data_IF_135624775878
#
_entry.id   IF_135624775878
#
_cell.length_a   1.000
_cell.length_b   1.000
_cell.length_c   1.000
_cell.angle_alpha   90.00
_cell.angle_beta   90.00
_cell.angle_gamma   90.00
#
_symmetry.space_group_name_H-M   'P 1'
#
loop_
_entity.id
_entity.type
_entity.pdbx_description
1 polymer ?
#
# COMPACT_ATOMS: atom_id res chain seq x y z
N UNK A 1 3.59 18.19 -18.49
CA UNK A 1 2.65 18.85 -19.26
C UNK A 1 3.47 19.95 -20.35
N UNK A 2 3.10 21.17 -19.31
CA UNK A 2 4.30 22.32 -19.91
C UNK A 2 5.11 22.16 -21.24
N UNK A 3 5.90 21.47 -20.78
CA UNK A 3 7.10 21.20 -21.51
C UNK A 3 6.61 20.26 -23.23
N UNK A 4 6.23 19.54 -22.89
CA UNK A 4 5.44 18.83 -23.90
C UNK A 4 4.34 19.64 -24.78
N UNK A 5 3.48 20.27 -24.41
CA UNK A 5 2.92 21.53 -25.14
C UNK A 5 3.38 22.46 -25.83
N UNK A 6 4.94 22.92 -25.30
CA UNK A 6 5.96 24.01 -26.32
C UNK A 6 6.69 22.82 -27.08
N UNK A 7 6.53 21.66 -27.04
CA UNK A 7 7.12 20.45 -28.10
C UNK A 7 6.00 20.33 -29.18
N UNK A 8 4.99 20.48 -28.79
CA UNK A 8 3.49 20.21 -30.09
C UNK A 8 3.90 21.44 -30.97
N UNK A 9 3.56 22.75 -29.97
CA UNK A 9 3.71 23.79 -30.86
C UNK A 9 5.24 24.36 -31.79
N UNK A 10 6.19 23.66 -31.23
CA UNK A 10 7.27 24.03 -31.92
C UNK A 10 7.31 22.94 -33.15
N UNK A 11 6.85 21.72 -33.19
CA UNK A 11 6.37 20.24 -34.18
C UNK A 11 6.29 21.13 -35.35
N UNK A 12 4.18 21.57 -34.36
CA UNK A 12 3.90 22.84 -35.23
C UNK A 12 4.08 24.09 -36.51
N UNK A 13 4.75 24.82 -35.84
CA UNK A 13 5.56 25.54 -36.42
C UNK A 13 6.84 25.40 -37.59
N UNK A 14 7.75 24.37 -37.12
CA UNK A 14 8.76 23.18 -38.48
C UNK A 14 7.65 22.49 -39.07
N UNK A 15 6.58 22.18 -38.80
CA UNK A 15 5.48 21.58 -39.84
C UNK A 15 5.35 22.48 -40.56
N UNK A 16 5.10 23.58 -40.69
CA UNK A 16 4.42 24.81 -41.02
C UNK A 16 5.38 25.27 -42.04
N UNK A 17 6.76 25.64 -41.53
CA UNK A 17 7.55 25.99 -42.19
C UNK A 17 8.09 24.91 -43.09
N UNK A 18 8.29 23.51 -43.32
CA UNK A 18 8.05 22.65 -44.15
C UNK A 18 7.36 22.32 -45.09
N UNK A 19 6.46 22.63 -44.95
CA UNK A 19 5.21 22.58 -45.55
C UNK A 19 5.10 23.99 -46.77
N UNK A 20 5.51 24.86 -46.38
CA UNK A 20 5.68 26.25 -46.72
C UNK A 20 6.96 26.34 -47.90
N UNK A 21 7.84 25.56 -47.31
CA UNK A 21 9.03 25.34 -48.46
C UNK A 21 8.84 24.52 -49.39
N UNK A 22 7.89 22.86 -48.75
CA UNK A 22 7.62 22.30 -50.28
C UNK A 22 6.87 22.98 -51.03
N UNK A 23 5.87 23.82 -50.62
CA UNK A 23 4.74 24.46 -51.50
C UNK A 23 5.39 25.25 -52.69
N UNK A 24 6.69 26.07 -51.92
CA UNK A 24 6.99 27.20 -52.55
C UNK A 24 8.42 26.46 -53.44
N UNK A 25 8.65 25.07 -53.33
CA UNK A 25 9.51 24.05 -54.18
C UNK A 25 8.75 23.65 -55.11
N UNK A 26 7.38 23.33 -55.14
CA UNK A 26 6.73 23.04 -56.20
C UNK A 26 5.65 24.17 -56.91
N UNK A 27 5.65 25.16 -56.86
CA UNK A 27 5.25 26.21 -57.44
C UNK A 27 6.95 26.32 -58.49
N UNK A 28 8.09 25.85 -58.26
CA UNK A 28 9.30 26.41 -58.68
C UNK A 28 9.60 25.26 -60.20
N UNK A 29 8.87 24.08 -59.20
CA UNK A 29 9.20 22.57 -60.44
C UNK A 29 8.51 22.96 -62.04
N UNK A 30 9.40 22.06 -62.97
CA UNK A 30 9.01 21.85 -64.04
C UNK A 30 7.79 21.01 -64.80
N UNK A 31 6.58 22.03 -65.24
CA UNK A 31 5.56 20.55 -65.73
C UNK A 31 5.07 19.52 -65.79
N UNK A 32 6.39 19.01 -66.17
CA UNK A 32 6.42 17.44 -66.57
C UNK A 32 6.41 16.44 -65.29
N UNK A 33 6.68 17.13 -63.80
CA UNK A 33 6.27 16.45 -62.93
C UNK A 33 5.56 16.46 -61.74
N UNK A 34 4.46 16.95 -62.03
CA UNK A 34 3.28 17.28 -61.15
C UNK A 34 2.61 16.35 -61.09
N UNK A 35 2.42 15.83 -59.91
CA UNK A 35 1.35 14.87 -59.14
C UNK A 35 0.06 15.69 -58.68
N UNK A 36 -0.96 15.93 -59.14
CA UNK A 36 -1.55 16.58 -58.49
C UNK A 36 -1.84 16.68 -57.25
N UNK A 37 -1.83 18.40 -56.94
CA UNK A 37 -1.61 18.59 -55.39
C UNK A 37 -2.69 18.62 -54.60
N UNK A 38 -3.98 18.75 -55.14
CA UNK A 38 -5.15 18.53 -53.91
C UNK A 38 -4.62 17.09 -53.43
N UNK A 39 -4.51 15.95 -53.88
CA UNK A 39 -4.66 14.34 -53.14
C UNK A 39 -4.05 14.25 -52.43
N UNK A 40 -2.90 15.28 -52.00
CA UNK A 40 -1.31 14.86 -51.21
C UNK A 40 -1.93 15.77 -50.02
N UNK A 41 -2.35 16.58 -50.15
CA UNK A 41 -2.81 17.91 -49.08
C UNK A 41 -3.91 17.61 -48.51
N UNK A 42 -4.97 17.69 -49.08
CA UNK A 42 -6.09 16.49 -48.31
C UNK A 42 -6.03 15.41 -47.43
N UNK A 43 -4.92 14.54 -47.85
CA UNK A 43 -4.46 13.07 -47.41
C UNK A 43 -3.83 13.94 -46.14
N UNK A 44 -2.71 14.91 -46.56
CA UNK A 44 -2.11 15.22 -45.24
C UNK A 44 -2.67 15.81 -43.90
N UNK A 45 -3.58 16.37 -44.30
CA UNK A 45 -4.18 17.20 -43.68
C UNK A 45 -5.57 16.62 -42.60
N UNK A 46 -5.98 15.47 -43.91
CA UNK A 46 -6.94 14.22 -42.96
C UNK A 46 -5.98 13.77 -42.16
N UNK A 47 -5.26 12.91 -42.01
CA UNK A 47 -4.16 12.37 -41.24
C UNK A 47 -3.92 13.14 -40.25
N UNK A 48 -3.32 14.36 -40.10
CA UNK A 48 -2.73 14.93 -39.05
C UNK A 48 -4.22 15.60 -38.28
N UNK A 49 -4.98 15.76 -38.65
CA UNK A 49 -6.45 15.98 -38.29
C UNK A 49 -7.13 14.69 -37.83
N UNK A 50 -6.91 13.62 -37.88
CA UNK A 50 -6.88 12.07 -37.39
C UNK A 50 -5.90 11.78 -36.06
N UNK A 51 -4.67 12.04 -36.58
CA UNK A 51 -3.85 11.98 -35.74
C UNK A 51 -4.45 12.91 -34.00
N UNK A 52 -4.49 14.18 -34.57
CA UNK A 52 -4.72 15.19 -33.33
C UNK A 52 -5.78 14.43 -32.60
N UNK A 53 -7.06 14.19 -33.15
CA UNK A 53 -8.36 13.58 -32.37
C UNK A 53 -7.74 12.15 -31.83
N UNK A 54 -7.33 11.75 -32.29
CA UNK A 54 -6.89 10.27 -31.93
C UNK A 54 -5.91 10.19 -30.27
N UNK A 55 -4.57 11.27 -30.56
CA UNK A 55 -3.82 11.15 -30.03
C UNK A 55 -4.22 12.66 -28.80
N UNK A 56 -4.77 13.29 -29.17
CA UNK A 56 -5.80 14.33 -28.07
C UNK A 56 -6.89 14.24 -28.15
N UNK A 57 -7.19 13.00 -27.40
CA UNK A 57 -8.76 12.47 -26.84
C UNK A 57 -9.37 13.93 -26.23
N UNK A 58 -10.62 14.42 -26.90
CA UNK A 58 -11.50 14.97 -25.51
C UNK A 58 -11.21 15.88 -24.10
N UNK A 59 -9.87 15.31 -23.70
CA UNK A 59 -9.70 15.47 -22.39
C UNK A 59 -9.01 17.44 -21.71
N UNK A 60 -9.51 17.81 -22.53
CA UNK A 60 -9.79 19.36 -22.03
C UNK A 60 -11.04 19.46 -21.34
N UNK A 61 -12.08 18.79 -21.13
CA UNK A 61 -13.03 18.93 -20.82
C UNK A 61 -12.37 19.49 -19.24
N UNK A 62 -12.78 20.45 -18.86
CA UNK A 62 -12.42 20.98 -17.78
C UNK A 62 -12.63 19.71 -16.19
N UNK A 63 -11.52 19.26 -16.30
CA UNK A 63 -11.24 17.97 -15.43
C UNK A 63 -10.96 19.21 -13.90
N UNK A 64 -12.46 18.81 -13.10
CA UNK A 64 -12.10 19.21 -11.67
C UNK A 64 -10.92 19.26 -11.39
N UNK A 65 -10.28 19.79 -10.70
CA UNK A 65 -8.91 19.49 -9.73
C UNK A 65 -8.96 18.10 -8.96
N UNK A 66 -8.26 17.20 -8.56
CA UNK A 66 -8.65 16.43 -7.53
C UNK A 66 -8.51 17.36 -6.25
N UNK A 67 -9.40 16.96 -5.85
CA UNK A 67 -10.20 17.57 -4.43
C UNK A 67 -8.95 17.24 -2.93
N UNK A 68 -8.21 15.83 -3.14
CA UNK A 68 -7.35 15.43 -2.12
C UNK A 68 -5.88 15.75 -3.09
N UNK A 69 -4.56 16.52 -1.98
CA UNK A 69 -3.65 16.06 -2.57
C UNK A 69 -2.64 15.39 -1.15
N UNK A 70 -2.44 14.02 -2.15
CA UNK A 70 -1.42 13.10 -1.40
C UNK A 70 -0.77 13.48 -0.97
N UNK A 71 0.10 14.07 -1.20
CA UNK A 71 1.77 15.07 -0.49
C UNK A 71 1.22 15.77 0.32
N UNK A 72 0.45 16.62 0.38
CA UNK A 72 -0.24 17.08 1.67
C UNK A 72 -0.78 16.33 2.59
N UNK A 73 -1.70 15.56 2.30
CA UNK A 73 -2.57 14.15 3.34
C UNK A 73 -1.34 13.72 4.12
N UNK A 74 -0.24 13.81 3.36
CA UNK A 74 0.61 12.83 3.95
C UNK A 74 2.15 13.37 4.73
N UNK A 75 2.34 14.91 4.15
CA UNK A 75 3.11 15.84 5.05
C UNK A 75 2.22 15.86 6.25
N UNK A 76 1.15 16.42 6.13
CA UNK A 76 0.32 16.40 7.55
C UNK A 76 -0.29 15.30 8.61
N UNK A 77 -0.24 14.43 7.78
CA UNK A 77 -0.09 12.98 8.32
C UNK A 77 0.52 13.37 10.09
N UNK A 78 1.89 14.04 10.18
CA UNK A 78 2.92 14.46 11.33
C UNK A 78 1.91 14.88 12.14
N UNK A 79 1.34 15.95 11.48
CA UNK A 79 0.92 17.37 12.73
C UNK A 79 -0.61 17.06 13.08
N UNK A 80 -1.12 15.82 12.16
CA UNK A 80 -2.02 14.90 12.52
C UNK A 80 -1.93 13.86 13.63
N UNK A 81 -1.07 13.34 13.63
CA UNK A 81 -0.52 12.41 14.43
C UNK A 81 -0.41 12.71 15.98
N UNK A 82 0.23 13.76 16.17
CA UNK A 82 0.44 14.52 17.22
C UNK A 82 -0.57 15.14 18.23
N UNK A 83 -0.53 16.34 17.60
CA UNK A 83 -1.55 17.33 17.78
C UNK A 83 -3.54 16.44 17.97
N UNK A 84 -3.64 15.87 17.22
CA UNK A 84 -5.05 15.33 17.12
C UNK A 84 -5.22 14.02 17.93
N UNK A 85 -4.19 13.11 18.28
CA UNK A 85 -4.37 12.04 18.90
C UNK A 85 -4.54 12.38 20.52
N UNK A 86 -4.26 13.37 20.91
CA UNK A 86 -4.33 13.82 22.50
C UNK A 86 -5.69 14.24 22.69
N UNK A 87 -5.71 15.19 21.47
CA UNK A 87 -7.44 15.51 21.53
C UNK A 87 -8.52 14.65 21.56
N UNK A 88 -8.00 13.49 20.30
CA UNK A 88 -8.68 12.61 19.72
C UNK A 88 -8.90 11.43 21.29
N UNK A 89 -7.70 11.15 22.11
CA UNK A 89 -7.81 10.35 23.48
C UNK A 89 -8.76 11.15 24.57
N UNK A 90 -8.35 12.41 24.68
CA UNK A 90 -9.87 13.28 25.42
C UNK A 90 -11.01 12.86 24.83
N UNK A 91 -11.12 13.32 23.71
CA UNK A 91 -12.73 13.44 23.57
C UNK A 91 -13.43 11.81 23.67
N UNK A 92 -12.20 10.66 22.95
CA UNK A 92 -13.01 9.34 23.55
C UNK A 92 -13.25 8.39 24.80
N UNK A 93 -12.18 9.39 25.54
CA UNK A 93 -12.16 9.33 27.26
C UNK A 93 -13.56 10.34 27.75
N UNK A 94 -13.44 11.35 27.35
CA UNK A 94 -14.87 12.50 27.94
C UNK A 94 -16.25 11.79 27.34
N UNK A 95 -16.08 11.68 25.95
CA UNK A 95 -17.69 11.07 25.27
C UNK A 95 -17.70 9.86 25.93
N UNK A 96 -16.78 8.60 26.05
CA UNK A 96 -17.51 7.23 25.75
C UNK A 96 -16.73 6.93 26.90
N UNK A 97 -16.11 7.34 27.41
CA UNK A 97 -15.36 6.32 28.42
C UNK A 97 -14.04 5.04 27.91
N UNK A 98 -13.38 6.07 27.30
CA UNK A 98 -12.88 4.74 26.47
C UNK A 98 -11.24 5.13 26.66
N UNK A 99 -10.64 4.18 27.56
CA UNK A 99 -9.25 4.29 28.03
C UNK A 99 -8.70 3.63 26.93
N UNK A 100 -7.53 4.39 26.29
CA UNK A 100 -6.70 3.74 24.80
C UNK A 100 -5.57 2.68 25.60
N UNK A 101 -6.20 2.09 26.04
CA UNK A 101 -5.35 0.85 26.99
C UNK A 101 -3.89 0.10 26.31
N UNK A 102 -4.11 0.12 25.05
CA UNK A 102 -3.36 -0.46 24.08
C UNK A 102 -2.75 0.08 23.43
N UNK A 103 -2.46 1.38 23.55
CA UNK A 103 -1.47 2.38 22.61
C UNK A 103 -0.32 1.75 22.50
N UNK A 104 0.16 2.04 21.27
CA UNK A 104 1.81 1.84 21.14
C UNK A 104 2.32 3.34 21.17
N UNK A 105 3.39 3.26 22.62
CA UNK A 105 3.94 4.02 23.58
C UNK A 105 5.57 3.96 22.81
N UNK A 106 5.90 4.64 22.08
CA UNK A 106 7.55 4.65 21.83
C UNK A 106 8.45 5.85 22.51
N UNK A 107 9.28 5.92 23.66
CA UNK A 107 9.82 6.43 24.41
C UNK A 107 11.48 6.91 24.06
N UNK A 108 11.85 8.17 23.80
CA UNK A 108 12.74 8.80 23.37
C UNK A 108 13.51 9.77 24.68
N UNK A 109 14.65 8.93 24.93
CA UNK A 109 15.55 9.57 26.17
C UNK A 109 14.17 10.02 27.57
N UNK A 110 12.85 9.51 27.60
CA UNK A 110 12.01 9.63 28.97
C UNK A 110 11.25 10.70 28.74
N UNK A 111 11.54 11.59 27.71
CA UNK A 111 10.50 12.78 27.22
C UNK A 111 9.68 13.04 26.41
N UNK A 112 9.85 12.46 25.38
CA UNK A 112 9.25 12.03 23.82
C UNK A 112 8.15 10.91 23.67
N UNK A 113 6.83 11.19 23.74
CA UNK A 113 5.77 10.14 23.84
C UNK A 113 5.58 10.02 22.04
N UNK A 114 5.94 8.69 21.13
CA UNK A 114 5.06 9.09 20.16
C UNK A 114 3.89 8.03 20.14
N UNK A 115 2.55 8.23 19.68
CA UNK A 115 1.46 7.78 19.89
C UNK A 115 1.57 7.11 18.21
N UNK A 116 1.56 6.36 17.78
CA UNK A 116 1.31 5.53 16.42
C UNK A 116 -0.12 6.10 16.35
N UNK A 117 -0.75 6.39 14.76
CA UNK A 117 -2.29 6.25 15.17
C UNK A 117 -2.62 4.77 14.65
N UNK A 118 -1.76 3.75 15.42
CA UNK A 118 -2.10 2.19 15.46
C UNK A 118 -2.54 1.82 16.90
N UNK A 119 -3.65 1.11 17.04
CA UNK A 119 -4.39 0.81 18.55
C UNK A 119 -3.85 -0.72 17.93
N UNK A 120 -3.15 -1.59 19.01
CA UNK A 120 -3.36 -3.41 19.16
C UNK A 120 -4.58 -3.58 19.62
N UNK A 121 -5.12 -4.57 18.99
CA UNK A 121 -5.92 -5.05 18.75
C UNK A 121 -6.05 -6.54 19.68
N UNK A 122 -4.80 -7.14 19.22
CA UNK A 122 -4.35 -8.27 20.14
C UNK A 122 -2.76 -7.77 19.75
N UNK A 123 -2.29 -8.86 21.00
CA UNK A 123 -0.45 -8.68 20.98
C UNK A 123 -0.81 -10.27 20.93
N UNK A 124 -1.67 -11.08 20.75
CA UNK A 124 -1.63 -12.55 21.24
C UNK A 124 -1.28 -13.30 19.59
N UNK A 125 -0.80 -14.81 19.89
CA UNK A 125 -0.57 -14.74 18.23
C UNK A 125 -1.60 -15.50 17.84
N UNK A 126 -2.15 -15.18 16.65
CA UNK A 126 -3.30 -15.44 16.22
C UNK A 126 -3.58 -16.50 14.67
N UNK A 127 -4.88 -16.86 15.20
CA UNK A 127 -4.75 -18.03 14.14
C UNK A 127 -6.05 -17.48 13.07
N UNK A 128 -5.96 -18.11 11.77
CA UNK A 128 -6.97 -17.36 10.77
C UNK A 128 -8.16 -18.18 11.28
N UNK A 129 -9.32 -17.87 11.47
CA UNK A 129 -10.69 -19.00 11.46
C UNK A 129 -10.67 -20.49 9.92
N UNK A 130 -10.76 -21.13 10.27
CA UNK A 130 -10.66 -22.10 9.32
C UNK A 130 -12.17 -22.15 8.41
N UNK A 131 -13.18 -21.19 8.51
CA UNK A 131 -14.48 -21.13 7.99
C UNK A 131 -14.62 -19.91 7.63
N UNK A 132 -14.72 -19.60 6.47
CA UNK A 132 -15.33 -18.41 6.09
C UNK A 132 -16.51 -17.90 6.68
N UNK A 133 -16.49 -16.00 7.07
CA UNK A 133 -17.77 -15.98 7.52
C UNK A 133 -19.05 -15.87 6.34
N UNK A 134 -20.26 -16.79 6.51
CA UNK A 134 -21.25 -16.91 5.79
C UNK A 134 -21.85 -15.25 5.41
N UNK A 135 -21.70 -14.00 6.40
CA UNK A 135 -22.15 -12.92 6.05
C UNK A 135 -21.61 -12.19 4.94
N UNK A 136 -22.28 -12.17 4.08
CA UNK A 136 -22.37 -11.21 2.95
C UNK A 136 -21.76 -9.13 3.51
N UNK A 137 -20.99 -9.41 2.79
CA UNK A 137 -20.54 -7.97 2.71
C UNK A 137 -22.02 -6.88 2.18
N UNK A 138 -22.28 -6.05 2.89
CA UNK A 138 -23.59 -5.30 2.18
C UNK A 138 -23.87 -4.04 2.77
N UNK A 139 -22.06 -3.53 2.83
CA UNK A 139 -21.72 -2.60 3.32
C UNK A 139 -22.23 -1.59 2.04
N UNK A 140 -22.36 -0.34 1.30
CA UNK A 140 -22.66 0.26 0.20
C UNK A 140 -20.93 0.83 -0.11
N UNK A 141 -21.25 1.02 -1.35
CA UNK A 141 -19.91 1.43 -2.18
C UNK A 141 -20.33 3.25 -2.55
N UNK A 142 -19.40 3.71 -1.92
CA UNK A 142 -19.85 5.15 -2.35
C UNK A 142 -18.98 5.79 -3.80
N UNK A 143 -20.00 5.53 -5.16
CA UNK A 143 -19.42 5.82 -6.15
C UNK A 143 -19.06 6.91 -6.75
N UNK A 144 -19.53 8.09 -5.94
CA UNK A 144 -19.41 9.38 -6.17
C UNK A 144 -17.80 9.70 -5.57
N UNK A 145 -17.39 8.91 -4.34
CA UNK A 145 -16.02 9.13 -4.19
C UNK A 145 -14.75 8.14 -4.86
N UNK A 146 -15.27 6.87 -5.34
CA UNK A 146 -14.72 6.14 -6.25
C UNK A 146 -14.58 6.86 -7.44
N UNK A 147 -15.33 7.51 -7.95
CA UNK A 147 -15.45 8.31 -9.52
C UNK A 147 -14.63 9.66 -9.53
N UNK A 148 -14.36 10.18 -7.70
CA UNK A 148 -13.01 11.11 -7.42
C UNK A 148 -12.11 10.69 -7.78
N UNK A 149 -12.07 9.96 -7.09
CA UNK A 149 -10.17 9.05 -7.09
C UNK A 149 -9.52 8.82 -8.74
N UNK A 150 -11.00 8.03 -9.02
CA UNK A 150 -9.98 7.02 -10.09
C UNK A 150 -10.20 8.60 -11.44
N UNK A 151 -11.46 9.36 -11.59
CA UNK A 151 -11.47 10.53 -12.43
C UNK A 151 -11.00 12.09 -12.55
N UNK A 152 -10.59 11.90 -11.62
CA UNK A 152 -9.89 13.58 -10.71
C UNK A 152 -8.92 13.53 -10.15
N UNK A 153 -8.73 12.33 -9.55
CA UNK A 153 -7.06 12.04 -8.58
C UNK A 153 -6.22 11.20 -9.88
N UNK A 154 -7.02 10.30 -11.24
CA UNK A 154 -6.24 9.59 -11.32
C UNK A 154 -5.92 8.03 -11.12
N UNK A 155 -6.29 7.89 -9.82
CA UNK A 155 -5.96 6.86 -9.39
C UNK A 155 -6.17 5.38 -10.22
N UNK A 156 -5.95 4.20 -10.49
CA UNK A 156 -5.92 3.11 -10.87
C UNK A 156 -6.68 2.24 -9.76
N UNK A 157 -7.88 1.82 -9.95
CA UNK A 157 -8.60 1.41 -8.81
C UNK A 157 -9.00 0.04 -9.44
N UNK A 158 -9.30 -1.02 -8.75
CA UNK A 158 -9.78 -2.35 -9.28
C UNK A 158 -10.40 -3.13 -8.32
N UNK A 159 -11.69 -3.47 -8.75
CA UNK A 159 -12.77 -4.25 -8.11
C UNK A 159 -12.44 -5.13 -7.73
N UNK A 160 -10.99 -6.05 -6.77
CA UNK A 160 -10.61 -7.04 -6.61
C UNK A 160 -10.90 -7.35 -5.26
N UNK A 161 -11.69 -8.69 -4.95
CA UNK A 161 -11.93 -9.45 -3.90
C UNK A 161 -11.05 -8.93 -2.70
N UNK A 162 -11.67 -8.84 -1.79
CA UNK A 162 -10.60 -8.75 -0.65
C UNK A 162 -11.24 -9.24 1.03
N UNK A 163 -10.21 -9.93 1.74
CA UNK A 163 -10.61 -10.28 2.92
C UNK A 163 -10.78 -9.08 3.91
N UNK A 164 -11.77 -9.27 4.42
CA UNK A 164 -12.49 -7.88 5.80
C UNK A 164 -12.38 -8.87 7.19
N UNK A 165 -11.94 -8.38 8.59
CA UNK A 165 -12.08 -8.60 9.59
C UNK A 165 -13.40 -8.34 9.92
N UNK A 166 -13.91 -9.76 10.39
CA UNK A 166 -15.32 -9.95 10.94
C UNK A 166 -15.00 -9.45 12.45
N UNK A 167 -14.65 -10.24 13.10
CA UNK A 167 -14.58 -10.36 14.29
C UNK A 167 -12.86 -10.99 14.84
N UNK A 168 -12.31 -10.27 16.19
CA UNK A 168 -11.72 -10.99 16.99
C UNK A 168 -12.02 -11.56 18.04
N UNK A 169 -11.63 -12.96 18.48
CA UNK A 169 -11.82 -13.90 19.45
C UNK A 169 -10.58 -13.87 20.59
N UNK A 170 -10.12 -13.00 21.30
CA UNK A 170 -9.35 -12.90 22.38
C UNK A 170 -9.04 -13.89 23.49
N UNK A 171 -9.94 -14.97 23.54
CA UNK A 171 -10.28 -15.92 24.01
C UNK A 171 -9.75 -17.22 23.25
N UNK A 172 -9.92 -17.59 21.92
CA UNK A 172 -9.41 -18.27 21.33
C UNK A 172 -8.05 -17.97 20.78
N UNK A 173 -7.78 -16.67 20.61
CA UNK A 173 -7.09 -15.83 19.61
C UNK A 173 -7.05 -16.63 17.98
N UNK A 174 -8.15 -16.18 17.79
CA UNK A 174 -9.07 -16.34 15.88
C UNK A 174 -9.47 -15.29 16.03
N UNK A 175 -9.04 -14.99 14.46
CA UNK A 175 -9.22 -14.26 13.53
C UNK A 175 -10.65 -14.59 12.81
N UNK A 176 -11.83 -13.89 13.07
CA UNK A 176 -12.73 -14.25 11.74
C UNK A 176 -13.06 -13.46 10.33
N UNK A 177 -12.77 -14.21 9.38
CA UNK A 177 -12.61 -12.99 8.15
C UNK A 177 -13.65 -14.02 7.38
N UNK A 178 -14.53 -12.23 6.58
CA UNK A 178 -15.17 -12.83 5.62
C UNK A 178 -15.16 -11.64 4.16
N UNK A 179 -15.79 -11.89 3.38
CA UNK A 179 -15.18 -11.68 1.57
C UNK A 179 -15.81 -10.25 1.46
N UNK A 180 -15.06 -9.20 1.08
CA UNK A 180 -15.47 -8.13 0.55
C UNK A 180 -15.09 -7.55 -0.75
N UNK A 181 -15.34 -6.24 -1.01
CA UNK A 181 -14.61 -5.81 -2.36
C UNK A 181 -13.41 -4.71 -1.96
N UNK A 182 -12.35 -4.23 -2.51
CA UNK A 182 -11.66 -3.40 -2.13
C UNK A 182 -12.40 -1.77 -2.76
N UNK A 183 -13.36 -1.45 -3.18
CA UNK A 183 -14.61 -0.50 -3.11
C UNK A 183 -15.79 -0.46 -2.08
N UNK A 184 -15.80 -1.53 -1.64
CA UNK A 184 -16.35 -1.50 -0.14
C UNK A 184 -15.26 -1.04 0.84
N UNK A 185 -13.96 -1.27 1.00
CA UNK A 185 -12.84 -1.00 1.99
C UNK A 185 -12.70 0.34 1.83
N UNK A 186 -12.61 1.21 0.05
CA UNK A 186 -12.49 2.67 0.16
C UNK A 186 -13.32 3.72 0.58
N UNK A 187 -14.39 2.84 0.04
CA UNK A 187 -15.90 3.48 0.65
C UNK A 187 -16.20 3.43 2.38
N UNK A 188 -16.14 2.65 2.99
CA UNK A 188 -16.45 2.35 4.48
C UNK A 188 -14.67 3.12 5.44
N UNK A 189 -13.95 2.82 4.77
CA UNK A 189 -12.48 3.06 5.71
C UNK A 189 -11.69 3.93 5.09
N UNK A 190 -11.22 3.59 3.82
CA UNK A 190 -10.40 4.98 3.38
C UNK A 190 -10.90 6.13 3.45
N UNK A 191 -12.59 6.36 2.99
CA UNK A 191 -13.11 7.30 2.64
C UNK A 191 -12.25 8.51 4.03
N UNK A 192 -12.67 7.93 5.28
CA UNK A 192 -12.43 8.74 6.12
C UNK A 192 -10.66 9.03 6.31
N UNK A 193 -9.81 8.46 5.93
CA UNK A 193 -8.60 9.40 5.96
C UNK A 193 -8.87 10.49 5.06
N UNK A 194 -9.13 10.32 3.64
CA UNK A 194 -9.49 11.75 2.79
C UNK A 194 -10.41 12.79 3.73
N UNK A 195 -11.55 12.54 4.36
CA UNK A 195 -12.43 13.50 4.67
C UNK A 195 -11.73 13.91 5.84
N UNK A 196 -10.77 13.77 6.93
CA UNK A 196 -10.01 14.16 7.82
C UNK A 196 -9.68 15.63 7.36
N UNK A 197 -8.97 15.82 5.63
CA UNK A 197 -8.61 16.88 5.49
C UNK A 197 -9.65 18.05 4.64
N UNK A 198 -9.95 19.10 4.98
CA UNK A 198 -10.81 20.08 4.22
C UNK A 198 -10.02 20.44 2.54
N UNK A 199 -10.79 21.07 1.90
CA UNK A 199 -10.36 21.64 0.61
C UNK A 199 -9.18 22.82 0.67
N UNK A 200 -9.01 23.15 2.01
CA UNK A 200 -7.24 23.77 1.71
C UNK A 200 -6.52 22.85 2.84
N UNK A 201 -6.65 21.83 2.76
CA UNK A 201 -5.70 20.72 3.31
C UNK A 201 -5.65 21.03 4.95
N UNK A 202 -6.52 21.63 5.90
CA UNK A 202 -6.57 21.57 7.13
C UNK A 202 -7.13 20.84 7.64
N UNK A 203 -6.36 20.53 8.49
CA UNK A 203 -7.41 19.43 9.37
C UNK A 203 -9.10 19.98 9.68
N UNK A 204 -9.67 18.91 9.55
CA UNK A 204 -11.09 19.47 9.92
C UNK A 204 -11.29 19.16 11.52
N UNK A 205 -11.85 20.14 11.98
CA UNK A 205 -11.87 20.76 13.49
C UNK A 205 -12.58 19.70 14.20
N UNK A 206 -12.72 18.17 14.18
CA UNK A 206 -13.21 17.80 15.12
C UNK A 206 -14.55 17.34 15.20
N UNK A 207 -15.32 18.24 14.40
CA UNK A 207 -16.56 18.42 14.30
C UNK A 207 -17.26 18.18 12.76
N UNK A 208 -19.04 17.91 13.13
CA UNK A 208 -19.17 17.42 11.21
C UNK A 208 -20.01 15.65 11.46
N UNK A 209 -20.62 15.54 10.28
CA UNK A 209 -21.05 14.45 10.25
C UNK A 209 -20.29 13.49 10.14
N UNK A 210 -19.68 13.87 8.90
CA UNK A 210 -18.38 12.72 8.59
C UNK A 210 -17.62 12.18 10.13
N UNK A 211 -17.12 13.46 10.77
CA UNK A 211 -16.47 13.47 11.66
C UNK A 211 -16.80 11.98 13.25
N UNK A 212 -18.09 12.68 13.16
CA UNK A 212 -18.98 11.96 14.06
C UNK A 212 -19.05 9.93 13.87
N UNK A 213 -19.39 10.29 12.41
CA UNK A 213 -19.63 8.93 11.99
C UNK A 213 -18.42 8.05 12.21
N UNK A 214 -17.43 8.39 11.30
CA UNK A 214 -15.87 7.64 11.76
C UNK A 214 -15.26 7.44 13.54
N UNK A 215 -15.92 8.23 14.44
CA UNK A 215 -15.87 8.37 15.87
C UNK A 215 -16.83 7.35 16.24
N UNK A 216 -18.17 6.73 15.45
CA UNK A 216 -18.64 6.06 16.02
C UNK A 216 -18.17 4.64 15.82
N UNK A 217 -17.80 4.58 14.71
CA UNK A 217 -17.15 3.29 13.97
C UNK A 217 -15.75 2.72 14.82
N UNK A 218 -15.15 3.71 14.96
CA UNK A 218 -13.98 3.34 15.76
C UNK A 218 -14.28 3.29 17.17
N UNK A 219 -15.45 3.62 17.59
CA UNK A 219 -15.67 3.09 19.36
C UNK A 219 -16.55 2.01 18.76
N UNK A 220 -16.95 2.01 17.98
CA UNK A 220 -17.95 -0.07 17.98
C UNK A 220 -16.53 -0.74 17.64
N UNK A 221 -15.65 -0.70 16.86
CA UNK A 221 -14.59 -1.44 16.72
C UNK A 221 -13.55 -1.81 18.18
N UNK A 222 -13.19 -0.62 18.53
CA UNK A 222 -12.43 -0.29 20.14
C UNK A 222 -13.20 -1.66 20.96
N UNK A 223 -14.33 -0.94 21.63
CA UNK A 223 -14.78 -1.25 22.48
C UNK A 223 -15.65 -2.39 22.55
N UNK A 224 -16.32 -2.82 20.95
CA UNK A 224 -17.72 -3.85 20.95
C UNK A 224 -16.91 -5.04 20.21
N UNK A 225 -15.38 -4.55 19.48
CA UNK A 225 -14.76 -5.21 18.46
C UNK A 225 -16.09 -5.65 17.57
N UNK A 226 -16.81 -4.62 17.00
CA UNK A 226 -17.95 -4.83 15.73
C UNK A 226 -17.34 -3.94 14.78
N UNK A 227 -16.72 -4.55 13.91
CA UNK A 227 -16.37 -4.69 12.39
C UNK A 227 -17.64 -4.68 11.43
N UNK A 228 -18.66 -4.77 11.55
CA UNK A 228 -19.91 -5.31 10.39
C UNK A 228 -20.24 -3.61 10.08
N UNK A 229 -19.92 -2.52 10.37
CA UNK A 229 -20.42 -1.25 9.75
C UNK A 229 -19.18 -0.67 8.88
N UNK A 230 -17.95 -1.29 8.38
CA UNK A 230 -16.80 -1.14 7.98
C UNK A 230 -16.20 -2.52 7.07
N UNK A 231 -15.99 -2.26 5.74
CA UNK A 231 -15.56 -3.45 4.86
C UNK A 231 -14.19 -3.12 5.40
N UNK A 232 -13.71 -3.56 6.59
CA UNK A 232 -12.25 -3.30 7.14
C UNK A 232 -11.27 -4.29 6.42
N UNK A 233 -10.80 -3.98 5.41
CA UNK A 233 -9.45 -5.26 4.37
C UNK A 233 -8.66 -5.43 5.48
N UNK A 234 -8.22 -6.56 5.45
CA UNK A 234 -7.00 -7.26 5.96
C UNK A 234 -5.60 -6.77 5.42
N UNK A 235 -5.08 -6.26 6.51
CA UNK A 235 -3.67 -5.93 5.61
C UNK A 235 -2.50 -7.14 5.93
N UNK A 236 -1.49 -7.25 5.60
CA UNK A 236 -0.28 -7.49 6.58
C UNK A 236 0.98 -7.05 6.56
N UNK A 237 1.52 -6.91 7.44
CA UNK A 237 3.00 -6.03 7.40
C UNK A 237 3.76 -6.99 8.14
N UNK A 238 4.49 -7.32 7.12
CA UNK A 238 6.14 -8.66 7.98
C UNK A 238 7.60 -7.73 8.02
N UNK A 239 8.04 -7.99 9.34
CA UNK A 239 9.79 -7.51 9.52
C UNK A 239 10.21 -8.58 9.11
N UNK A 240 10.97 -8.77 8.16
CA UNK A 240 11.88 -9.34 7.67
C UNK A 240 13.64 -9.28 8.33
N UNK A 241 13.93 -10.82 9.18
CA UNK A 241 14.76 -10.35 10.29
C UNK A 241 16.01 -11.51 9.36
N UNK A 242 16.72 -11.07 8.58
CA UNK A 242 18.54 -11.72 9.00
C UNK A 242 19.50 -11.68 9.42
N UNK A 243 19.64 -13.29 9.77
CA UNK A 243 21.21 -13.08 10.49
C UNK A 243 22.37 -13.09 9.98
N UNK A 244 23.03 -11.53 9.87
CA UNK A 244 24.16 -11.91 9.21
C UNK A 244 25.69 -12.73 9.60
N UNK A 245 26.15 -13.40 8.79
CA UNK A 245 26.81 -14.43 9.03
C UNK A 245 27.99 -13.74 9.59
N UNK A 246 28.63 -12.74 9.37
CA UNK A 246 29.64 -11.79 9.13
C UNK A 246 29.68 -11.49 10.98
N UNK A 247 28.70 -10.52 10.92
CA UNK A 247 28.24 -9.90 12.66
C UNK A 247 27.73 -11.03 13.56
N UNK A 248 26.77 -11.74 12.99
CA UNK A 248 26.38 -12.64 13.78
C UNK A 248 24.82 -12.04 14.06
N UNK A 249 24.65 -10.70 14.19
CA UNK A 249 23.21 -10.25 14.53
C UNK A 249 22.29 -10.43 13.28
N UNK A 250 21.29 -10.00 13.97
CA UNK A 250 19.95 -9.90 13.36
C UNK A 250 19.89 -8.56 12.62
N UNK A 251 19.43 -8.31 11.19
CA UNK A 251 19.48 -7.14 10.72
C UNK A 251 17.90 -7.05 9.93
N UNK A 252 17.61 -6.08 9.95
CA UNK A 252 15.70 -5.66 9.54
C UNK A 252 15.84 -5.28 8.43
N UNK A 253 14.71 -5.04 7.49
CA UNK A 253 14.17 -4.20 6.12
C UNK A 253 13.55 -3.56 6.41
N UNK A 254 13.77 -2.45 5.83
CA UNK A 254 12.53 -1.52 5.75
C UNK A 254 12.82 -0.70 4.14
N UNK A 255 11.85 -0.18 3.43
CA UNK A 255 11.45 -0.03 2.66
C UNK A 255 11.30 1.75 2.34
N UNK A 256 12.41 2.21 1.62
CA UNK A 256 11.68 3.99 1.02
C UNK A 256 11.21 3.78 -0.01
N UNK A 257 9.69 4.33 0.07
CA UNK A 257 9.19 4.38 -1.26
C UNK A 257 9.29 5.91 -1.50
N UNK A 258 10.06 6.56 -1.21
CA UNK A 258 10.12 8.06 -1.33
C UNK A 258 10.78 8.02 -2.79
N UNK A 259 11.33 7.08 -3.37
CA UNK A 259 11.86 7.01 -4.49
C UNK A 259 11.52 6.80 -5.94
N UNK A 260 10.10 6.01 -5.14
CA UNK A 260 8.99 5.66 -6.21
C UNK A 260 8.43 6.87 -6.82
N UNK A 261 8.29 6.93 -8.44
CA UNK A 261 7.89 8.29 -9.10
C UNK A 261 6.40 8.30 -8.44
N UNK A 262 5.48 7.75 -7.55
CA UNK A 262 4.26 8.06 -7.63
C UNK A 262 3.60 7.36 -6.33
N UNK A 263 5.02 7.87 -5.51
CA UNK A 263 5.15 6.59 -3.85
C UNK A 263 4.95 7.92 -3.05
N UNK A 264 4.51 7.69 -1.69
CA UNK A 264 3.95 8.67 -0.74
C UNK A 264 6.08 8.58 -0.11
N UNK A 265 6.12 9.56 0.37
CA UNK A 265 7.22 9.80 0.65
C UNK A 265 6.93 9.15 2.49
N UNK A 266 7.00 7.62 1.84
CA UNK A 266 7.04 7.22 3.50
C UNK A 266 7.91 5.84 3.28
N UNK A 267 8.04 5.44 4.37
CA UNK A 267 9.20 4.08 4.61
C UNK A 267 7.86 2.92 5.22
N UNK A 268 8.28 1.72 4.84
CA UNK A 268 7.58 0.73 5.12
C UNK A 268 8.32 -0.32 5.74
N UNK A 269 8.15 -1.49 6.91
CA UNK A 269 8.39 -3.18 6.88
C UNK A 269 8.26 -3.50 5.36
N UNK A 270 8.97 -4.52 5.38
CA UNK A 270 8.63 -5.58 3.98
C UNK A 270 8.95 -7.30 4.20
N UNK A 271 8.19 -7.13 3.91
CA UNK A 271 7.18 -7.10 2.71
C UNK A 271 5.55 -6.93 3.28
N UNK A 272 5.28 -6.06 3.06
CA UNK A 272 3.82 -5.03 3.21
C UNK A 272 2.73 -5.27 2.31
N UNK A 273 1.25 -5.88 2.20
CA UNK A 273 0.31 -6.18 1.17
C UNK A 273 -0.96 -6.68 1.77
N UNK A 274 -1.84 -6.33 1.23
CA UNK A 274 -3.32 -6.49 1.30
C UNK A 274 -3.53 -8.15 1.26
N UNK A 275 -4.12 -8.57 2.60
CA UNK A 275 -4.73 -9.97 2.93
C UNK A 275 -6.05 -9.68 2.16
N UNK A 276 -5.90 -10.54 0.40
CA UNK A 276 -6.55 -11.16 -0.50
C UNK A 276 -6.61 -12.41 -0.85
N UNK A 277 -7.60 -13.21 -0.88
CA UNK A 277 -7.71 -13.88 -1.78
C UNK A 277 -7.23 -13.93 -3.72
N UNK A 278 -6.30 -14.93 -4.05
CA UNK A 278 -6.30 -14.89 -5.56
C UNK A 278 -7.39 -15.02 -6.65
N UNK A 279 -8.53 -15.12 -5.96
CA UNK A 279 -9.88 -15.65 -7.28
C UNK A 279 -10.88 -15.79 -6.09
N UNK A 280 -11.98 -15.83 -6.30
CA UNK A 280 -13.10 -15.70 -5.84
C UNK A 280 -13.51 -17.14 -5.14
N UNK A 281 -13.77 -16.88 -3.57
CA UNK A 281 -13.68 -18.01 -2.82
C UNK A 281 -15.23 -18.85 -3.21
N UNK A 282 -14.87 -20.30 -3.15
CA UNK A 282 -16.11 -20.70 -3.57
C UNK A 282 -16.89 -21.70 -2.49
N UNK A 283 -16.14 -22.28 -1.52
CA UNK A 283 -16.18 -23.09 -0.16
C UNK A 283 -15.32 -22.77 0.47
N UNK A 284 -15.19 -24.01 1.79
CA UNK A 284 -14.31 -23.35 2.99
C UNK A 284 -12.72 -24.04 2.93
N UNK A 285 -12.84 -25.15 1.43
CA UNK A 285 -11.48 -25.55 1.28
C UNK A 285 -10.95 -24.85 0.42
N UNK A 286 -11.34 -24.11 -0.30
CA UNK A 286 -10.89 -23.01 -1.06
C UNK A 286 -10.32 -21.77 -0.12
N UNK A 287 -11.01 -21.32 0.50
CA UNK A 287 -10.71 -20.65 1.46
C UNK A 287 -9.47 -20.92 2.46
N UNK A 288 -9.75 -21.83 2.90
CA UNK A 288 -8.64 -22.69 3.85
C UNK A 288 -7.12 -22.19 3.17
N UNK A 289 -7.34 -22.86 1.91
CA UNK A 289 -5.92 -22.55 1.01
C UNK A 289 -5.76 -21.34 0.97
N UNK A 290 -6.48 -20.41 0.45
CA UNK A 290 -6.12 -19.17 0.16
C UNK A 290 -5.98 -18.20 1.19
N UNK A 291 -6.11 -18.70 2.69
CA UNK A 291 -5.76 -17.92 3.60
C UNK A 291 -5.08 -17.96 4.67
N UNK A 292 -4.15 -19.26 4.01
CA UNK A 292 -2.42 -19.36 4.89
C UNK A 292 -1.57 -18.36 4.52
N UNK A 293 -1.58 -17.91 5.80
CA UNK A 293 -0.95 -16.80 5.78
C UNK A 293 0.52 -16.60 5.60
N UNK A 294 1.68 -17.82 6.18
CA UNK A 294 3.07 -18.25 4.84
C UNK A 294 2.79 -18.48 3.95
N UNK A 295 2.02 -18.67 3.36
CA UNK A 295 1.88 -18.96 1.52
C UNK A 295 1.52 -17.07 1.29
N UNK A 296 0.90 -16.12 1.91
CA UNK A 296 0.83 -15.24 1.28
C UNK A 296 1.88 -14.24 1.37
N UNK A 297 2.59 -14.59 2.68
CA UNK A 297 4.18 -14.14 2.90
C UNK A 297 5.10 -14.05 2.59
N UNK A 298 5.14 -15.81 1.44
CA UNK A 298 6.07 -16.05 1.07
C UNK A 298 5.90 -15.76 -0.17
N UNK A 299 4.55 -15.56 -0.72
CA UNK A 299 4.65 -14.53 -2.44
C UNK A 299 4.90 -13.61 -2.73
N UNK A 300 4.43 -12.29 -1.67
CA UNK A 300 4.66 -11.44 -1.21
C UNK A 300 6.20 -11.43 -1.47
N UNK A 301 7.10 -12.10 -0.44
CA UNK A 301 8.44 -12.23 -0.67
C UNK A 301 8.82 -12.44 -1.75
N UNK A 302 8.34 -13.21 -2.80
CA UNK A 302 8.90 -13.42 -3.72
C UNK A 302 8.80 -12.22 -4.74
N UNK A 303 7.43 -11.64 -4.75
CA UNK A 303 7.15 -10.47 -5.71
C UNK A 303 8.33 -9.19 -5.37
N UNK A 304 8.54 -8.76 -3.86
CA UNK A 304 8.86 -7.73 -3.68
C UNK A 304 10.28 -7.97 -3.53
N UNK A 305 10.85 -9.26 -3.43
CA UNK A 305 12.71 -9.35 -3.00
C UNK A 305 12.89 -9.79 -4.19
N UNK A 306 12.45 -10.52 -4.97
CA UNK A 306 12.51 -11.67 -5.61
C UNK A 306 12.23 -10.92 -7.26
N UNK A 307 11.37 -10.16 -7.52
CA UNK A 307 10.84 -9.97 -8.65
C UNK A 307 9.93 -10.37 -9.44
N UNK A 308 9.32 -11.44 -8.44
CA UNK A 308 8.62 -12.45 -9.52
C UNK A 308 6.86 -12.39 -9.37
N UNK A 309 7.05 -10.70 -10.44
CA UNK A 309 5.75 -9.94 -10.86
C UNK A 309 4.54 -10.90 -11.27
N UNK A 310 4.91 -12.31 -11.76
CA UNK A 310 3.85 -13.39 -12.32
C UNK A 310 3.35 -13.71 -11.28
N UNK A 311 3.80 -13.85 -10.49
CA UNK A 311 2.93 -14.20 -8.86
C UNK A 311 0.98 -13.52 -8.84
N UNK A 312 1.24 -12.49 -8.86
CA UNK A 312 0.55 -11.59 -8.51
C UNK A 312 -1.03 -11.88 -10.05
N UNK A 313 -0.55 -12.19 -10.77
CA UNK A 313 -1.05 -12.37 -12.00
C UNK A 313 -2.17 -13.74 -11.80
N UNK A 314 -1.72 -14.80 -10.94
CA UNK A 314 -2.30 -15.99 -11.07
C UNK A 314 -3.12 -16.19 -9.94
N UNK A 315 -4.27 -16.62 -10.76
CA UNK A 315 -5.78 -16.76 -10.08
C UNK A 315 -5.85 -18.09 -9.65
N UNK A 316 -4.77 -19.67 -9.61
CA UNK A 316 -4.68 -20.63 -9.34
C UNK A 316 -3.97 -21.13 -8.06
N UNK A 317 -4.21 -21.53 -7.08
CA UNK A 317 -3.32 -21.64 -5.53
C UNK A 317 -2.46 -22.87 -6.53
N UNK A 318 -2.93 -23.74 -6.89
CA UNK A 318 -2.17 -25.05 -7.22
C UNK A 318 -0.88 -24.58 -8.26
N UNK A 319 -1.30 -23.55 -9.22
CA UNK A 319 0.02 -22.95 -10.10
C UNK A 319 0.17 -21.94 -9.56
N UNK A 320 -0.15 -21.17 -8.37
CA UNK A 320 0.67 -20.72 -7.53
C UNK A 320 2.11 -21.09 -6.89
N UNK A 321 1.24 -22.41 -6.34
CA UNK A 321 2.77 -23.03 -5.82
C UNK A 321 3.28 -23.54 -6.23
N UNK A 322 3.16 -24.10 -7.52
CA UNK A 322 4.43 -24.82 -8.40
C UNK A 322 5.09 -23.55 -9.27
N UNK A 323 4.61 -21.95 -9.48
CA UNK A 323 5.31 -21.30 -9.95
C UNK A 323 6.62 -20.53 -8.71
N UNK A 324 6.01 -20.57 -7.79
CA UNK A 324 6.69 -20.38 -6.33
C UNK A 324 7.53 -21.49 -6.05
N UNK A 325 7.22 -22.74 -6.33
CA UNK A 325 8.25 -23.41 -6.06
C UNK A 325 9.61 -23.65 -7.12
N UNK A 326 9.15 -22.87 -8.39
CA UNK A 326 10.89 -22.51 -9.20
C UNK A 326 11.99 -21.69 -8.91
N UNK A 327 11.41 -20.60 -8.21
CA UNK A 327 11.94 -20.23 -7.12
C UNK A 327 13.15 -20.92 -6.30
N UNK A 328 14.48 -20.84 -6.69
CA UNK A 328 14.94 -21.47 -5.80
C UNK A 328 15.31 -21.25 -4.06
N UNK A 329 15.03 -19.68 -4.20
CA UNK A 329 15.17 -18.88 -3.08
C UNK A 329 13.91 -19.33 -1.92
N UNK A 330 12.48 -19.38 -2.77
CA UNK A 330 11.44 -19.69 -2.39
C UNK A 330 11.41 -20.82 -1.81
N UNK A 331 11.90 -22.25 -2.79
CA UNK A 331 12.19 -23.55 -2.40
C UNK A 331 13.03 -23.87 -1.06
N UNK A 332 13.90 -22.86 -0.81
CA UNK A 332 14.74 -23.26 0.41
C UNK A 332 13.77 -22.68 1.77
N UNK A 333 13.60 -21.33 1.03
CA UNK A 333 12.80 -20.70 2.39
C UNK A 333 11.69 -21.38 2.76
N UNK A 334 10.87 -22.20 2.28
CA UNK A 334 9.95 -22.97 2.96
C UNK A 334 10.56 -23.96 3.52
N UNK A 335 11.34 -24.49 3.08
CA UNK A 335 12.36 -26.12 3.70
C UNK A 335 12.90 -25.58 4.93
N UNK A 336 13.01 -24.51 5.17
CA UNK A 336 13.90 -23.06 6.56
C UNK A 336 12.88 -23.12 7.49
N UNK A 337 11.95 -22.92 6.73
CA UNK A 337 10.45 -22.98 8.07
C UNK A 337 9.83 -24.14 7.89
N UNK A 338 9.88 -25.52 7.17
CA UNK A 338 9.83 -26.76 7.71
C UNK A 338 10.73 -27.44 9.35
N UNK A 339 12.15 -26.91 8.46
CA UNK A 339 13.10 -27.43 9.67
C UNK A 339 13.38 -26.52 10.86
N UNK A 340 12.89 -25.36 10.97
CA UNK A 340 12.64 -24.20 12.26
C UNK A 340 13.85 -23.57 12.32
N UNK A 341 14.42 -23.65 11.02
CA UNK A 341 15.85 -22.53 10.91
C UNK A 341 14.85 -21.12 9.97
N UNK A 342 13.62 -20.77 9.91
CA UNK A 342 13.26 -19.75 9.78
C UNK A 342 12.29 -19.89 10.58
N UNK A 343 11.45 -18.50 10.89
CA UNK A 343 9.57 -18.93 11.85
C UNK A 343 9.39 -17.66 11.27
N UNK A 344 7.99 -17.66 10.68
CA UNK A 344 6.97 -16.58 10.77
C UNK A 344 6.13 -16.33 12.43
N UNK A 345 6.69 -15.14 12.79
CA UNK A 345 5.98 -14.82 13.69
C UNK A 345 4.51 -14.31 13.92
N UNK A 346 3.45 -14.23 14.61
CA UNK A 346 2.21 -13.61 14.40
C UNK A 346 2.80 -12.69 15.75
N UNK A 347 2.57 -11.54 15.53
CA UNK A 347 3.17 -10.66 16.84
C UNK A 347 1.51 -9.75 17.03
N UNK A 348 0.67 -9.78 16.52
CA UNK A 348 -0.67 -9.17 16.84
C UNK A 348 -1.04 -8.59 15.59
N UNK A 349 -2.72 -8.17 15.67
CA UNK A 349 -3.30 -7.22 15.36
C UNK A 349 -3.52 -5.79 15.79
N UNK A 350 -2.69 -4.81 14.78
CA UNK A 350 -3.21 -3.35 14.56
C UNK A 350 -4.53 -2.76 14.01
N UNK A 351 -4.54 -1.67 14.63
CA UNK A 351 -5.90 -0.84 13.73
C UNK A 351 -5.40 0.51 13.14
N UNK A 352 -5.59 0.87 12.30
CA UNK A 352 -5.00 2.78 11.49
C UNK A 352 -6.15 3.08 11.96
N UNK A 353 -5.83 3.96 12.93
CA UNK A 353 -7.25 4.21 13.41
C UNK A 353 -8.24 5.74 12.46
N UNK A 354 -7.16 6.34 11.38
CA UNK A 354 -7.54 6.89 10.64
C UNK A 354 -8.35 6.39 9.54
N UNK A 355 -7.86 5.12 8.80
CA UNK A 355 -8.64 4.38 7.89
C UNK A 355 -9.07 3.26 8.09
N UNK A 356 -9.60 3.33 9.55
CA UNK A 356 -10.17 2.05 9.90
C UNK A 356 -9.70 0.39 9.78
N UNK A 357 -8.85 0.63 9.03
CA UNK A 357 -7.79 -0.32 8.15
C UNK A 357 -7.35 -1.78 9.37
N UNK A 358 -7.40 -2.82 9.43
CA UNK A 358 -6.49 -3.80 10.37
C UNK A 358 -5.79 -4.51 9.31
N UNK A 359 -4.37 -4.62 10.39
CA UNK A 359 -3.49 -5.11 9.63
C UNK A 359 -2.96 -5.87 10.46
N UNK A 360 -2.40 -7.29 10.25
CA UNK A 360 -2.04 -8.52 10.99
C UNK A 360 -0.09 -7.80 10.74
N UNK A 361 0.47 -8.09 11.94
CA UNK A 361 1.68 -7.67 12.09
C UNK A 361 2.68 -8.84 12.78
N UNK A 362 3.44 -8.77 11.59
CA UNK A 362 4.49 -10.49 11.79
C UNK A 362 5.78 -9.87 11.97
N UNK A 363 6.54 -11.32 12.10
CA UNK A 363 8.07 -10.92 11.52
C UNK A 363 8.39 -12.67 10.66
N UNK A 364 9.41 -12.17 10.17
CA UNK A 364 10.06 -13.22 9.11
C UNK A 364 11.47 -13.00 9.55
N UNK A 365 11.60 -14.79 10.63
CA UNK A 365 13.42 -14.28 11.16
C UNK A 365 13.89 -15.72 10.28
N UNK A 366 14.80 -15.30 9.92
CA UNK A 366 16.21 -16.49 9.37
C UNK A 366 17.67 -16.40 9.52
N UNK A 367 17.27 -17.71 10.58
CA UNK A 367 18.82 -18.29 10.69
C UNK A 367 19.58 -19.36 10.15
N UNK A 368 19.77 -18.70 8.88
CA UNK A 368 20.50 -20.04 7.99
C UNK A 368 21.69 -18.88 7.01
N UNK A 369 23.13 -19.25 7.32
CA UNK A 369 23.65 -18.39 6.76
C UNK A 369 24.17 -18.87 4.86
N UNK A 370 23.58 -19.55 4.67
CA UNK A 370 23.62 -20.17 3.03
C UNK A 370 22.22 -19.33 2.60
N UNK A 371 21.53 -19.14 3.28
CA UNK A 371 20.50 -18.42 2.67
C UNK A 371 20.66 -16.89 2.74
N UNK A 372 21.16 -16.47 3.74
CA UNK A 372 21.56 -14.77 3.35
C UNK A 372 22.50 -14.98 2.36
N UNK A 373 23.50 -15.52 1.91
CA UNK A 373 24.27 -15.45 1.12
C UNK A 373 23.78 -15.55 -0.26
N UNK A 374 23.39 -16.66 -0.50
CA UNK A 374 21.66 -16.53 -1.63
C UNK A 374 21.02 -15.36 -1.78
N UNK A 375 20.58 -14.94 -0.65
CA UNK A 375 19.24 -13.97 -0.69
C UNK A 375 19.79 -12.68 -1.39
N UNK A 376 21.16 -12.47 -0.96
CA UNK A 376 21.95 -11.02 -1.06
C UNK A 376 22.73 -10.92 -2.54
N UNK A 377 22.90 -12.43 -3.29
CA UNK A 377 23.11 -12.23 -4.57
C UNK A 377 21.76 -12.54 -5.55
N UNK A 378 20.79 -12.87 -4.98
CA UNK A 378 19.60 -13.14 -6.08
C UNK A 378 18.55 -12.10 -5.94
N UNK A 379 18.33 -11.03 -4.83
CA UNK A 379 17.31 -10.21 -4.44
C UNK A 379 17.49 -8.92 -5.52
N UNK A 380 16.10 -9.11 -5.95
CA UNK A 380 15.76 -8.17 -7.25
C UNK A 380 15.03 -7.32 -6.77
N UNK A 381 14.78 -6.07 -6.35
CA UNK A 381 13.28 -5.24 -5.47
C UNK A 381 12.67 -5.27 -6.58
N UNK A 382 11.23 -5.36 -6.52
CA UNK A 382 10.38 -4.82 -6.95
C UNK A 382 9.98 -3.56 -7.55
N UNK A 383 9.50 -3.30 -9.05
CA UNK A 383 9.61 -1.66 -9.64
C UNK A 383 8.98 -0.93 -8.36
N UNK A 384 8.66 -1.17 -7.46
CA UNK A 384 7.77 -0.52 -6.52
C UNK A 384 9.04 -0.35 -5.21
N UNK A 385 9.72 -0.84 -5.27
CA UNK A 385 11.23 -0.73 -4.36
C UNK A 385 12.67 -0.77 -5.12
N UNK A 386 12.59 -0.55 -6.59
CA UNK A 386 12.98 -0.31 -7.39
C UNK A 386 14.78 -0.11 -7.63
N UNK A 387 15.02 1.22 -6.30
CA UNK A 387 16.48 1.84 -6.50
C UNK A 387 17.23 0.91 -5.49
N UNK A 388 18.49 0.46 -5.03
CA UNK A 388 19.46 0.13 -4.57
C UNK A 388 19.28 0.79 -3.39
N UNK A 389 19.04 1.97 -3.44
CA UNK A 389 18.89 3.50 -2.54
C UNK A 389 17.46 3.18 -1.65
N UNK A 390 16.89 2.65 -2.35
CA UNK A 390 15.30 2.28 -1.39
C UNK A 390 15.43 1.34 0.10
N UNK A 391 16.27 0.10 -0.41
CA UNK A 391 15.93 -0.68 1.24
C UNK A 391 17.10 -0.47 2.02
N UNK A 392 16.90 -0.15 3.43
CA UNK A 392 17.20 0.38 4.44
C UNK A 392 17.74 -1.77 5.17
N UNK A 393 19.01 -1.40 5.71
CA UNK A 393 19.22 -2.82 6.19
C UNK A 393 19.76 -2.18 7.63
N UNK A 394 19.56 -2.75 8.50
CA UNK A 394 19.63 -2.20 10.38
C UNK A 394 19.80 -2.97 11.00
N UNK A 395 21.23 -3.28 11.90
CA UNK A 395 20.93 -3.59 12.83
C UNK A 395 19.83 -4.00 14.01
N UNK A 396 19.38 -5.46 14.59
CA UNK A 396 18.31 -5.18 15.40
C UNK A 396 19.13 -4.20 16.73
N UNK A 397 20.03 -3.98 17.29
CA UNK A 397 20.62 -3.31 18.17
C UNK A 397 20.90 -2.26 18.18
N UNK A 398 20.87 -1.70 16.98
CA UNK A 398 20.96 0.07 16.42
C UNK A 398 19.85 0.81 17.23
N UNK A 399 20.26 1.33 18.34
CA UNK A 399 18.61 2.05 18.55
C UNK A 399 18.65 3.38 17.96
N UNK A 400 19.33 4.16 17.88
CA UNK A 400 19.55 5.26 17.47
C UNK A 400 18.84 5.35 15.88
N UNK A 401 19.46 4.59 15.15
CA UNK A 401 18.69 4.54 13.78
C UNK A 401 17.52 4.04 14.22
N UNK A 402 17.13 2.83 14.75
CA UNK A 402 15.36 2.50 15.12
C UNK A 402 14.63 3.79 15.36
N UNK A 403 15.11 4.39 16.76
CA UNK A 403 14.81 5.86 16.79
C UNK A 403 14.79 7.08 15.87
N UNK A 404 15.49 7.26 14.93
CA UNK A 404 15.36 8.26 14.07
C UNK A 404 14.63 7.58 13.08
N UNK A 405 14.32 6.05 12.49
CA UNK A 405 13.20 5.72 11.59
C UNK A 405 11.86 6.09 12.20
N UNK A 406 11.47 5.92 13.78
CA UNK A 406 10.11 6.25 14.15
C UNK A 406 9.81 7.55 14.24
N UNK A 407 10.60 8.29 14.58
CA UNK A 407 10.45 9.89 14.93
C UNK A 407 10.90 10.99 13.72
N UNK A 408 11.55 10.16 12.62
CA UNK A 408 11.34 10.72 11.25
C UNK A 408 9.99 11.63 10.94
N UNK A 409 9.78 12.52 10.84
CA UNK A 409 8.93 14.30 10.45
C UNK A 409 9.11 14.02 9.02
N UNK A 410 9.87 13.99 8.32
CA UNK A 410 10.36 14.45 6.94
C UNK A 410 9.86 12.90 6.00
N UNK A 411 10.40 12.00 6.84
CA UNK A 411 9.62 10.61 6.08
C UNK A 411 9.46 9.19 6.87
N UNK A 412 8.13 10.05 7.16
CA UNK A 412 7.24 8.62 8.63
C UNK A 412 7.19 7.19 8.01
N UNK A 413 7.52 6.07 9.08
CA UNK A 413 7.07 5.01 8.78
C UNK A 413 5.46 5.19 8.73
N UNK A 414 4.91 4.50 7.72
CA UNK A 414 3.68 4.02 8.09
C UNK A 414 2.99 3.57 8.88
N UNK A 415 2.04 3.72 9.94
CA UNK A 415 1.48 3.27 10.94
C UNK A 415 1.42 1.77 11.51
N UNK A 416 1.11 1.07 10.50
CA UNK A 416 0.89 -0.48 10.60
C UNK A 416 2.72 -0.92 11.17
N UNK A 417 3.51 0.14 9.66
CA UNK A 417 4.66 -0.48 9.59
C UNK A 417 5.66 0.06 11.12
N UNK A 418 4.69 1.00 11.49
CA UNK A 418 6.28 1.27 12.68
C UNK A 418 5.74 0.13 14.19
N UNK A 419 4.27 -0.52 14.21
CA UNK A 419 3.89 -1.19 14.94
C UNK A 419 4.76 -2.32 14.46
N UNK A 420 4.41 -2.99 13.92
CA UNK A 420 5.05 -4.21 12.94
C UNK A 420 6.66 -3.97 13.85
N UNK A 421 7.63 -2.58 13.20
CA UNK A 421 8.80 -2.83 13.66
C UNK A 421 9.23 -2.88 15.00
N UNK A 422 8.18 -1.77 15.88
CA UNK A 422 8.47 -1.90 17.14
C UNK A 422 8.06 -3.44 17.88
N UNK A 423 7.14 -4.33 17.49
CA UNK A 423 6.62 -5.30 18.37
C UNK A 423 7.79 -6.20 17.41
N UNK A 424 7.94 -6.49 16.32
CA UNK A 424 9.35 -7.25 15.97
C UNK A 424 10.70 -7.17 16.30
N UNK A 425 10.93 -6.26 17.09
CA UNK A 425 12.00 -5.37 17.27
C UNK A 425 12.36 -6.14 18.83
N UNK A 426 11.09 -5.76 19.74
CA UNK A 426 11.09 -6.12 20.78
C UNK A 426 11.03 -7.68 21.07
N UNK A 427 10.44 -8.52 20.10
CA UNK A 427 10.04 -9.84 20.27
C UNK A 427 11.61 -10.60 19.96
N UNK A 428 12.26 -9.68 18.75
CA UNK A 428 13.92 -10.43 18.86
C UNK A 428 14.79 -10.54 19.87
N UNK A 429 14.70 -8.54 20.28
CA UNK A 429 15.02 -8.09 21.46
C UNK A 429 15.24 -9.36 23.18
N UNK A 430 14.08 -9.44 23.41
CA UNK A 430 13.28 -10.06 24.85
C UNK A 430 13.52 -11.79 24.61
N UNK A 431 13.28 -12.47 23.28
CA UNK A 431 13.51 -13.59 22.89
C UNK A 431 14.51 -14.47 22.18
N UNK A 432 15.47 -13.48 21.24
CA UNK A 432 16.65 -14.25 21.11
C UNK A 432 17.99 -14.20 20.98
N UNK A 433 17.76 -12.96 22.59
CA UNK A 433 19.08 -12.58 22.82
C UNK A 433 19.21 -12.85 24.72
#
# INVERSE_FOLDING_TARGET
MKKLYYFLIGMEVILGGLFLYFAYSWVNMPESQILEPKTVFTGALAGLNTLILKYFPKKWENKKPCPFDEKILHKNQDTILYSTFEKLEKELFEKFNINFRKKILIEKNGENKILLPAIILTQNEIQISNTLSKTVDTNPINDNFIDTLEKQCGHRIWQNPTYRLMNIDTDTNELSIGQSTYYQTLSTCDIHYYNFMDKNNNMINGEGKEYNDWLRKLRNIIVYNQFSTVSASLGCSTLLMLKNPKSKIHEYYIVDNSKIKNAKNTKHVIPAFMFQPTKKIKNNEDFRLQSDLTTQILKEFGEEFLGLEELEEINDYEKLQAEMNKSKVLKKLKKLLENKKAIIKVLGVSLDIYSLRPEILTTLIIDDEKFFKQFNQTRKLSWEASDSDGLMIIDVNDEQTYLDLIFNKERPLVSPGAACLKLGREYMLNQYL
#
